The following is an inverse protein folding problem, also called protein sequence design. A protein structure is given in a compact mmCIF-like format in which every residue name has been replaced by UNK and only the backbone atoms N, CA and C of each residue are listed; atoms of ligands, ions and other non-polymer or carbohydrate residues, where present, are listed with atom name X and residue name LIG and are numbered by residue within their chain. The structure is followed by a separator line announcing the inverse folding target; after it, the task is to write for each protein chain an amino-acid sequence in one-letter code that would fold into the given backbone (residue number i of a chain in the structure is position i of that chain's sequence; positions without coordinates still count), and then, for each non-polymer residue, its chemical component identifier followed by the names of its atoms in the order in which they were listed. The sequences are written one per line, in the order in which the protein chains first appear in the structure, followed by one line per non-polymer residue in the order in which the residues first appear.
data_IF_994168459462
#
_entry.id   IF_994168459462
#
_cell.length_a   1.000
_cell.length_b   1.000
_cell.length_c   1.000
_cell.angle_alpha   90.00
_cell.angle_beta   90.00
_cell.angle_gamma   90.00
#
_symmetry.space_group_name_H-M   'P 1'
#
loop_
_entity.id
_entity.type
_entity.pdbx_description
1 polymer ?
#
# COMPACT_ATOMS: atom_id res chain seq x y z
N UNK A 1 -8.35 -1.65 28.76
CA UNK A 1 -10.48 -1.03 28.79
C UNK A 1 -10.97 -2.18 28.64
N UNK A 2 -10.63 -3.14 27.60
CA UNK A 2 -11.76 -4.30 27.21
C UNK A 2 -11.93 -4.80 28.16
N UNK A 3 -11.15 -5.23 29.06
CA UNK A 3 -11.45 -6.14 29.86
C UNK A 3 -12.02 -5.34 31.73
N UNK A 4 -12.28 -4.17 31.60
CA UNK A 4 -13.05 -3.79 32.87
C UNK A 4 -14.74 -3.67 31.92
N UNK A 5 -14.77 -3.60 31.16
CA UNK A 5 -16.33 -3.84 29.88
C UNK A 5 -16.59 -5.54 30.99
N UNK A 6 -15.59 -6.31 30.12
CA UNK A 6 -15.96 -7.86 30.06
C UNK A 6 -16.41 -8.14 31.77
N UNK A 7 -15.37 -7.74 32.52
CA UNK A 7 -15.51 -7.78 33.78
C UNK A 7 -16.71 -7.19 34.94
N UNK A 8 -17.23 -5.88 34.16
CA UNK A 8 -18.51 -5.53 34.92
C UNK A 8 -19.56 -6.53 34.20
N UNK A 9 -19.57 -6.77 33.28
CA UNK A 9 -20.38 -7.67 32.76
C UNK A 9 -20.98 -8.92 32.90
N UNK A 10 -19.47 -9.83 33.90
CA UNK A 10 -19.78 -11.10 34.11
C UNK A 10 -19.84 -10.68 35.89
N UNK A 11 -19.90 -9.93 36.39
CA UNK A 11 -19.88 -9.88 37.52
C UNK A 11 -21.83 -8.98 37.97
N UNK A 12 -22.13 -8.09 37.35
CA UNK A 12 -23.21 -7.65 37.47
C UNK A 12 -24.30 -7.88 36.92
N UNK A 13 -25.23 -8.26 37.41
CA UNK A 13 -26.48 -8.49 36.95
C UNK A 13 -27.24 -7.23 36.73
N UNK A 14 -27.37 -6.26 36.06
CA UNK A 14 -28.68 -4.73 36.11
C UNK A 14 -30.02 -5.47 35.98
N UNK A 15 -30.41 -4.84 37.16
CA UNK A 15 -32.17 -4.93 37.21
C UNK A 15 -32.55 -3.98 35.92
N UNK A 16 -33.47 -4.84 35.67
CA UNK A 16 -34.42 -3.87 34.22
C UNK A 16 -34.93 -2.79 34.60
N UNK A 17 -34.21 -1.65 33.88
CA UNK A 17 -34.67 -0.43 33.75
C UNK A 17 -33.29 0.36 33.86
N UNK A 18 -32.12 -0.17 33.95
CA UNK A 18 -31.03 0.33 34.33
C UNK A 18 -29.95 -0.31 33.15
N UNK A 19 -29.34 0.93 32.37
CA UNK A 19 -28.36 1.17 31.13
C UNK A 19 -26.77 1.58 31.94
N UNK A 20 -26.18 0.42 31.37
CA UNK A 20 -24.40 1.29 32.05
C UNK A 20 -23.89 1.58 30.92
N UNK A 21 -24.19 3.22 30.32
CA UNK A 21 -23.61 3.88 29.75
C UNK A 21 -22.00 4.10 29.99
N UNK A 22 -20.80 4.42 29.23
CA UNK A 22 -19.78 5.11 29.35
C UNK A 22 -19.44 6.08 29.09
N UNK A 23 -20.08 7.04 29.54
CA UNK A 23 -19.69 8.48 29.18
C UNK A 23 -18.26 8.89 29.17
N UNK A 24 -17.49 9.94 28.33
CA UNK A 24 -16.02 10.60 28.63
C UNK A 24 -15.65 10.90 27.21
N UNK A 25 -14.31 10.80 27.68
CA UNK A 25 -13.45 10.14 26.19
C UNK A 25 -13.30 9.08 25.24
N UNK A 26 -14.00 8.66 26.42
CA UNK A 26 -14.49 6.80 25.70
C UNK A 26 -15.63 6.58 24.53
N UNK A 27 -16.54 7.56 24.41
CA UNK A 27 -17.67 7.80 23.64
C UNK A 27 -17.43 8.38 22.16
N UNK A 28 -16.36 9.14 22.79
CA UNK A 28 -15.60 10.19 21.26
C UNK A 28 -14.26 9.20 20.63
N UNK A 29 -13.82 8.36 21.01
CA UNK A 29 -12.94 7.11 20.78
C UNK A 29 -13.92 6.18 19.61
N UNK A 30 -15.41 5.83 20.40
CA UNK A 30 -15.60 4.49 20.03
C UNK A 30 -16.47 5.38 18.79
N UNK A 31 -16.92 6.80 18.90
CA UNK A 31 -17.40 7.24 17.47
C UNK A 31 -16.36 7.88 16.28
N UNK A 32 -15.06 7.69 16.27
CA UNK A 32 -13.83 7.89 15.59
C UNK A 32 -13.45 6.90 15.14
N UNK A 33 -13.73 5.46 16.04
CA UNK A 33 -13.52 4.39 15.37
C UNK A 33 -14.40 4.40 14.79
N UNK A 34 -15.61 4.13 14.50
CA UNK A 34 -16.85 4.34 13.79
C UNK A 34 -16.33 4.90 12.38
N UNK A 35 -16.37 6.23 12.84
CA UNK A 35 -16.18 6.97 11.28
C UNK A 35 -14.89 6.30 10.53
N UNK A 36 -13.59 6.14 10.96
CA UNK A 36 -12.52 5.51 10.13
C UNK A 36 -12.94 4.20 10.21
N UNK A 37 -13.78 3.13 10.70
CA UNK A 37 -14.21 2.23 9.77
C UNK A 37 -14.77 2.98 8.44
N UNK A 38 -15.79 3.34 8.19
CA UNK A 38 -15.86 3.97 6.90
C UNK A 38 -14.92 4.54 6.24
N UNK A 39 -14.46 5.43 6.65
CA UNK A 39 -13.12 5.98 5.86
C UNK A 39 -12.19 5.35 5.37
N UNK A 40 -11.41 4.38 6.05
CA UNK A 40 -10.70 3.73 5.92
C UNK A 40 -10.72 3.01 4.02
N UNK A 41 -12.40 2.03 4.36
CA UNK A 41 -12.50 1.17 3.36
C UNK A 41 -12.10 2.52 2.20
N UNK A 42 -13.26 3.60 2.40
CA UNK A 42 -13.52 4.40 1.15
C UNK A 42 -12.25 5.31 0.36
N UNK A 43 -11.33 5.89 1.41
CA UNK A 43 -9.90 5.60 0.63
C UNK A 43 -9.11 4.86 0.11
N UNK A 44 -9.31 3.99 0.94
CA UNK A 44 -8.56 3.07 -0.20
C UNK A 44 -9.48 2.64 -1.37
N UNK A 45 -10.83 2.47 -1.51
CA UNK A 45 -11.30 2.05 -2.60
C UNK A 45 -10.42 3.52 -4.26
N UNK A 46 -10.74 4.81 -3.08
CA UNK A 46 -10.61 5.95 -3.83
C UNK A 46 -9.10 5.94 -4.65
N UNK A 47 -8.57 5.00 -3.71
CA UNK A 47 -6.81 5.23 -4.23
C UNK A 47 -6.63 4.20 -5.35
N UNK A 48 -7.54 2.99 -4.74
CA UNK A 48 -7.00 2.30 -6.23
C UNK A 48 -7.87 2.57 -7.64
N UNK A 49 -9.19 2.88 -7.05
CA UNK A 49 -9.42 3.89 -8.23
C UNK A 49 -8.55 5.01 -9.28
N UNK A 50 -8.27 5.65 -8.86
CA UNK A 50 -6.89 6.50 -8.98
C UNK A 50 -5.70 5.84 -10.03
N UNK A 51 -5.24 4.90 -9.08
CA UNK A 51 -4.57 3.87 -9.77
C UNK A 51 -4.38 3.53 -11.27
N UNK A 52 -5.95 3.02 -10.85
CA UNK A 52 -7.04 2.03 -12.29
C UNK A 52 -6.79 2.88 -13.24
N UNK A 53 -7.05 4.45 -13.04
CA UNK A 53 -7.18 5.00 -14.09
C UNK A 53 -5.85 5.91 -14.48
N UNK A 54 -4.63 5.67 -13.52
CA UNK A 54 -3.76 6.20 -14.20
C UNK A 54 -2.93 4.92 -15.00
N UNK A 55 -2.56 3.64 -14.56
CA UNK A 55 -2.12 2.83 -15.31
C UNK A 55 -2.98 2.63 -16.67
N UNK A 56 -4.51 2.56 -16.38
CA UNK A 56 -4.82 1.89 -17.67
C UNK A 56 -4.82 0.80 -17.81
N UNK A 57 -4.25 -0.22 -17.09
CA UNK A 57 -3.64 -1.72 -17.49
C UNK A 57 -3.86 -2.66 -15.77
N UNK A 58 -4.42 -3.71 -16.15
CA UNK A 58 -5.10 -4.56 -15.02
C UNK A 58 -3.87 -5.02 -14.56
N UNK A 59 -2.98 -5.62 -15.74
CA UNK A 59 -1.41 -6.12 -14.93
C UNK A 59 -0.32 -5.28 -13.98
N UNK A 60 0.08 -4.06 -14.34
CA UNK A 60 0.34 -2.27 -14.09
C UNK A 60 0.13 -2.43 -12.79
N UNK A 61 -1.63 -1.95 -12.66
CA UNK A 61 -2.52 -2.27 -11.12
C UNK A 61 -1.96 -2.81 -10.13
N UNK A 62 -2.22 -4.06 -10.76
CA UNK A 62 -2.19 -5.07 -9.89
C UNK A 62 -0.30 -5.56 -9.41
N UNK A 63 0.60 -4.91 -9.97
CA UNK A 63 2.00 -5.00 -9.59
C UNK A 63 1.93 -3.73 -8.55
N UNK A 64 1.01 -2.83 -8.33
CA UNK A 64 1.47 -1.21 -7.54
C UNK A 64 0.25 -1.61 -6.80
N UNK A 65 -0.26 -2.46 -6.43
CA UNK A 65 -1.22 -3.04 -5.71
C UNK A 65 -0.79 -3.84 -4.79
N UNK A 66 0.40 -4.76 -4.79
CA UNK A 66 1.11 -5.67 -4.34
C UNK A 66 1.92 -5.09 -3.39
N UNK A 67 2.43 -3.92 -3.68
CA UNK A 67 3.45 -3.03 -3.07
C UNK A 67 2.82 -2.66 -1.81
N UNK A 68 1.39 -1.94 -1.91
CA UNK A 68 0.65 -1.64 -0.87
C UNK A 68 0.65 -2.46 0.21
N UNK A 69 -0.04 -3.77 0.34
CA UNK A 69 0.28 -4.71 1.58
C UNK A 69 1.22 -4.93 1.76
N UNK A 70 2.75 -4.64 1.48
CA UNK A 70 4.28 -5.26 1.51
C UNK A 70 4.18 -4.10 2.38
N UNK A 71 4.21 -2.56 1.91
CA UNK A 71 4.78 -1.50 2.88
C UNK A 71 3.57 -1.16 4.41
N UNK A 72 2.57 -2.20 4.26
CA UNK A 72 1.62 -1.89 5.52
C UNK A 72 2.10 -2.96 6.47
N UNK A 73 3.16 -4.34 5.95
CA UNK A 73 3.09 -4.97 6.99
C UNK A 73 4.47 -4.64 7.75
N UNK A 74 5.38 -3.41 6.51
CA UNK A 74 6.73 -2.97 7.50
C UNK A 74 5.84 -1.64 8.63
N UNK A 75 5.09 -0.68 8.18
CA UNK A 75 4.50 -0.08 8.82
C UNK A 75 4.37 -0.97 10.20
N UNK A 76 2.98 -1.92 10.26
CA UNK A 76 2.97 -2.57 11.25
C UNK A 76 4.33 -3.22 12.14
N UNK A 77 5.48 -3.62 11.38
CA UNK A 77 6.24 -4.19 12.09
C UNK A 77 7.13 -3.06 12.85
N UNK A 78 7.48 -1.62 12.79
CA UNK A 78 7.68 -0.39 13.16
C UNK A 78 6.96 -0.19 14.36
N UNK A 79 5.65 -0.14 14.45
CA UNK A 79 5.06 0.08 15.26
C UNK A 79 5.16 -0.83 16.55
N UNK A 80 5.08 -1.88 16.21
CA UNK A 80 5.27 -2.93 17.43
C UNK A 80 6.85 -3.20 18.08
N UNK A 81 7.69 -2.55 17.16
CA UNK A 81 9.20 -2.57 17.73
C UNK A 81 9.05 -1.21 18.48
N UNK A 82 8.51 -0.14 18.35
CA UNK A 82 8.48 0.69 18.88
C UNK A 82 7.30 1.10 19.77
N UNK A 83 7.06 0.38 20.14
CA UNK A 83 5.84 0.08 21.38
C UNK A 83 4.61 1.16 21.25
N UNK A 84 4.05 1.46 20.10
CA UNK A 84 2.39 2.60 19.87
C UNK A 84 1.46 1.38 19.99
N UNK A 85 0.87 2.47 20.39
CA UNK A 85 -0.52 2.19 20.29
C UNK A 85 -1.03 2.43 19.03
N UNK A 86 -1.92 1.52 18.43
CA UNK A 86 -3.12 1.52 17.14
C UNK A 86 -4.05 2.54 17.51
N UNK A 87 -4.00 4.04 17.10
CA UNK A 87 -4.60 5.37 17.21
C UNK A 87 -5.10 5.65 15.63
N UNK A 88 -6.15 6.79 15.88
CA UNK A 88 -6.46 7.42 14.99
C UNK A 88 -5.31 8.22 13.77
N UNK A 89 -4.47 8.82 15.18
CA UNK A 89 -2.87 9.44 13.93
C UNK A 89 -2.32 8.28 13.02
N UNK A 90 -2.22 7.09 13.77
CA UNK A 90 -1.97 5.95 13.36
C UNK A 90 -2.44 5.32 11.63
N UNK A 91 -3.44 5.03 12.04
CA UNK A 91 -4.68 5.18 10.48
C UNK A 91 -4.54 5.67 9.82
N UNK A 92 -4.59 6.90 9.57
CA UNK A 92 -4.27 8.33 9.25
C UNK A 92 -3.15 7.88 7.99
N UNK A 93 -1.74 8.06 8.96
CA UNK A 93 -0.51 7.81 8.80
C UNK A 93 -0.45 6.78 7.65
N UNK A 94 -0.55 5.17 8.16
CA UNK A 94 -1.01 4.41 6.95
C UNK A 94 -1.99 4.91 5.75
N UNK A 95 -2.55 5.66 5.22
CA UNK A 95 -3.16 6.02 4.82
C UNK A 95 -2.32 6.70 3.83
N UNK A 96 -1.91 7.83 4.16
CA UNK A 96 -0.87 7.96 3.89
C UNK A 96 0.44 7.40 2.90
N UNK A 97 1.19 6.84 3.98
CA UNK A 97 1.79 5.61 3.40
C UNK A 97 1.45 5.11 2.07
N UNK A 98 0.29 4.49 1.87
CA UNK A 98 -0.49 3.49 0.83
C UNK A 98 -0.33 4.43 -0.17
N UNK A 99 -0.69 5.94 -0.12
CA UNK A 99 -0.70 6.56 -1.30
C UNK A 99 0.84 6.82 -1.62
N UNK A 100 1.89 7.02 -1.02
CA UNK A 100 3.23 7.48 -1.61
C UNK A 100 3.77 6.05 -2.23
N UNK A 101 3.46 4.85 -1.59
CA UNK A 101 4.24 3.54 -2.29
C UNK A 101 2.97 3.35 -3.39
N UNK A 102 1.53 3.90 -3.72
CA UNK A 102 0.97 3.98 -5.14
C UNK A 102 2.02 4.88 -6.07
N UNK A 103 1.91 6.35 -5.50
CA UNK A 103 2.98 6.89 -6.18
C UNK A 103 4.58 6.70 -6.32
N UNK A 104 5.05 5.96 -5.38
CA UNK A 104 6.55 5.53 -5.87
C UNK A 104 6.63 4.41 -7.43
N UNK A 105 5.48 3.37 -6.98
CA UNK A 105 4.93 2.19 -7.56
C UNK A 105 4.69 2.65 -8.96
N UNK A 106 3.94 3.37 -9.38
CA UNK A 106 3.35 4.43 -10.71
C UNK A 106 4.92 5.31 -11.38
N UNK A 107 5.34 5.39 -10.64
CA UNK A 107 6.58 6.24 -11.28
C UNK A 107 7.85 5.07 -11.70
N UNK A 108 8.08 3.91 -10.88
CA UNK A 108 8.71 2.78 -11.13
C UNK A 108 8.25 2.17 -12.25
N UNK A 109 7.31 1.52 -12.84
CA UNK A 109 6.33 1.79 -14.02
C UNK A 109 6.96 2.45 -15.06
N UNK A 110 6.42 3.79 -14.79
CA UNK A 110 6.38 4.60 -16.10
C UNK A 110 8.20 4.45 -16.48
N UNK A 111 9.25 4.53 -15.46
CA UNK A 111 10.69 4.60 -16.21
C UNK A 111 10.62 3.22 -16.70
N UNK A 112 10.67 2.07 -16.15
CA UNK A 112 10.30 0.52 -16.70
C UNK A 112 9.61 0.86 -18.21
N UNK A 113 8.63 1.55 -18.48
CA UNK A 113 8.19 1.65 -19.78
C UNK A 113 9.05 2.15 -20.79
N UNK A 114 9.45 3.47 -20.18
CA UNK A 114 10.46 4.12 -21.36
C UNK A 114 11.83 3.65 -21.21
N UNK A 115 12.36 2.71 -20.49
CA UNK A 115 13.34 1.79 -20.91
C UNK A 115 12.85 0.97 -21.86
N UNK A 116 12.24 0.54 -21.55
CA UNK A 116 11.62 -0.59 -22.46
C UNK A 116 11.93 -0.19 -24.12
N UNK A 117 10.93 0.80 -23.82
CA UNK A 117 10.42 1.28 -25.52
C UNK A 117 11.75 2.07 -25.69
N UNK A 118 13.00 2.34 -25.03
CA UNK A 118 14.17 2.58 -25.96
C UNK A 118 15.24 1.88 -26.10
N UNK A 119 15.06 0.72 -25.34
CA UNK A 119 15.26 -0.76 -25.98
C UNK A 119 15.38 -1.25 -27.18
N UNK A 120 13.83 -1.39 -26.89
CA UNK A 120 13.23 -1.38 -28.74
C UNK A 120 13.55 -0.93 -29.43
N UNK A 121 13.50 0.75 -29.67
CA UNK A 121 13.74 1.60 -30.36
C UNK A 121 15.54 1.54 -30.81
N UNK A 122 16.38 1.37 -29.78
CA UNK A 122 17.37 0.91 -30.21
C UNK A 122 18.00 -0.74 -31.09
N UNK A 123 17.20 -1.39 -30.16
CA UNK A 123 17.38 -2.70 -30.62
C UNK A 123 16.48 -2.61 -32.54
N UNK A 124 15.55 -2.62 -32.48
CA UNK A 124 15.00 -2.11 -34.20
C UNK A 124 15.66 -1.65 -34.69
N UNK A 125 16.75 -0.32 -34.62
CA UNK A 125 17.80 0.35 -35.18
C UNK A 125 19.40 -0.62 -35.30
N UNK A 126 19.36 -1.13 -34.73
CA UNK A 126 20.52 -2.14 -34.86
C UNK A 126 19.92 -3.51 -35.44
N UNK A 127 19.46 -3.60 -35.13
CA UNK A 127 18.59 -5.13 -36.37
C UNK A 127 18.24 -5.55 -37.16
N UNK A 128 17.18 -3.92 -37.83
CA UNK A 128 16.56 -4.13 -39.31
C UNK A 128 15.74 -4.86 -39.63
N UNK A 129 14.96 -4.95 -38.49
CA UNK A 129 13.51 -5.53 -38.54
C UNK A 129 13.11 -6.78 -38.10
N UNK A 130 13.82 -7.33 -37.35
CA UNK A 130 13.85 -8.77 -36.82
C UNK A 130 13.66 -9.28 -35.34
N UNK A 131 12.77 -8.59 -34.05
CA UNK A 131 12.77 -8.30 -33.10
C UNK A 131 11.91 -9.63 -32.76
N UNK A 132 11.72 -10.49 -32.73
CA UNK A 132 11.32 -11.94 -31.40
C UNK A 132 11.79 -12.90 -31.19
N UNK A 133 13.29 -13.07 -31.97
CA UNK A 133 13.67 -14.57 -31.48
C UNK A 133 15.07 -14.62 -31.03
N UNK A 134 16.08 -13.46 -30.91
CA UNK A 134 17.54 -13.17 -30.56
C UNK A 134 17.90 -12.17 -29.59
N UNK A 135 16.57 -12.14 -28.65
CA UNK A 135 16.86 -10.96 -27.41
C UNK A 135 17.47 -12.04 -26.33
N UNK A 136 17.57 -13.28 -25.87
CA UNK A 136 17.89 -14.16 -24.61
C UNK A 136 19.01 -14.80 -24.78
N UNK A 137 20.24 -14.28 -25.58
CA UNK A 137 21.04 -14.43 -24.84
C UNK A 137 22.01 -14.03 -23.66
N UNK A 138 22.56 -14.85 -22.98
CA UNK A 138 23.05 -14.50 -21.54
C UNK A 138 24.49 -13.39 -22.00
N UNK A 139 24.78 -13.09 -22.84
CA UNK A 139 25.82 -12.27 -23.01
C UNK A 139 25.74 -10.57 -22.95
N UNK A 140 24.26 -10.67 -23.67
CA UNK A 140 23.52 -9.51 -23.44
C UNK A 140 22.84 -9.05 -22.46
N UNK A 141 22.52 -9.62 -21.38
CA UNK A 141 22.25 -10.05 -20.23
C UNK A 141 22.78 -9.47 -19.25
N UNK A 142 24.29 -9.47 -19.13
CA UNK A 142 25.12 -9.40 -18.11
C UNK A 142 26.14 -8.26 -18.60
N UNK A 143 25.93 -7.30 -19.86
CA UNK A 143 26.27 -6.29 -20.30
C UNK A 143 24.96 -5.14 -20.39
N UNK A 144 23.51 -5.27 -20.16
CA UNK A 144 22.79 -4.30 -19.29
C UNK A 144 22.76 -4.60 -18.07
N UNK A 145 22.71 -5.28 -17.16
CA UNK A 145 22.87 -5.43 -15.88
C UNK A 145 24.40 -4.39 -15.29
N UNK A 146 25.47 -4.51 -16.11
CA UNK A 146 25.99 -3.60 -15.48
C UNK A 146 25.97 -2.27 -16.12
N UNK A 147 25.67 -1.76 -17.42
CA UNK A 147 24.86 -0.12 -17.57
C UNK A 147 23.88 0.46 -16.74
N UNK A 148 23.33 -0.66 -16.53
CA UNK A 148 21.80 -0.34 -15.45
C UNK A 148 22.59 0.01 -13.95
N UNK A 149 23.13 -0.72 -13.53
CA UNK A 149 23.59 -0.70 -12.15
C UNK A 149 24.94 0.90 -12.55
N UNK A 150 25.29 1.01 -13.40
CA UNK A 150 25.96 2.51 -12.95
C UNK A 150 25.28 3.61 -13.34
N UNK A 151 23.98 3.64 -13.96
CA UNK A 151 23.27 4.64 -14.22
C UNK A 151 22.64 5.28 -12.72
N UNK A 152 22.97 4.73 -11.55
CA UNK A 152 22.43 4.94 -10.46
C UNK A 152 22.65 5.02 -9.49
N UNK A 153 24.24 5.92 -9.68
CA UNK A 153 24.75 6.99 -8.91
C UNK A 153 24.48 8.41 -10.17
#
# INVERSE_FOLDING_TARGET
MNTAKKYLDEHLTVPTGYFITWSGQFEFMQEAAKKLALIIPATLLLVLLIIYLNTRSITKTLIVMLAVPFSLVGAVWLLYILHYNISVAVAVGMIALAGLDAETGIVMLLYLDIAYDKMCARGASALGGKASGQMFTLENLNEAIHEGAVRRV
#
